data_IF_183380271075
#
_entry.id   IF_183380271075
#
_cell.length_a   1.000
_cell.length_b   1.000
_cell.length_c   1.000
_cell.angle_alpha   90.00
_cell.angle_beta   90.00
_cell.angle_gamma   90.00
#
_symmetry.space_group_name_H-M   'P 1'
#
loop_
_entity.id
_entity.type
_entity.pdbx_description
1 polymer ?
#
# COMPACT_ATOMS: atom_id res chain seq x y z
N UNK A 1 12.01 16.62 -31.88
CA UNK A 1 11.14 17.05 -32.54
C UNK A 1 11.20 19.15 -32.20
N UNK A 2 11.82 19.67 -30.85
CA UNK A 2 11.42 21.17 -30.94
C UNK A 2 12.55 21.70 -31.18
N UNK A 3 13.61 21.04 -32.22
CA UNK A 3 15.19 21.84 -33.05
C UNK A 3 14.76 21.75 -34.44
N UNK A 4 13.69 20.86 -35.16
CA UNK A 4 13.57 21.34 -36.59
C UNK A 4 12.07 22.48 -36.52
N UNK A 5 11.33 22.71 -35.38
CA UNK A 5 10.57 23.64 -35.64
C UNK A 5 10.81 25.00 -35.25
N UNK A 6 11.90 25.06 -34.34
CA UNK A 6 12.67 26.42 -34.30
C UNK A 6 13.53 27.05 -34.91
N UNK A 7 14.57 25.95 -35.73
CA UNK A 7 15.00 26.16 -37.14
C UNK A 7 14.27 26.63 -38.44
N UNK A 8 13.05 26.17 -38.37
CA UNK A 8 12.41 26.46 -39.76
C UNK A 8 11.63 27.94 -39.27
N UNK A 9 11.17 28.63 -37.74
CA UNK A 9 10.87 29.50 -37.75
C UNK A 9 11.67 30.77 -37.84
N UNK A 10 13.28 30.08 -37.40
CA UNK A 10 14.10 31.37 -38.21
C UNK A 10 14.68 31.45 -39.28
N UNK A 11 14.65 30.06 -40.12
CA UNK A 11 14.33 30.37 -41.53
C UNK A 11 13.37 31.07 -42.44
N UNK A 12 12.61 30.78 -41.50
CA UNK A 12 11.19 31.81 -42.21
C UNK A 12 11.27 33.06 -42.03
N UNK A 13 11.60 34.04 -40.59
CA UNK A 13 12.23 34.93 -40.67
C UNK A 13 12.93 35.68 -40.91
N UNK A 14 14.02 34.87 -41.52
CA UNK A 14 15.61 35.51 -42.15
C UNK A 14 15.39 35.71 -43.76
N UNK A 15 13.97 34.91 -44.13
CA UNK A 15 13.60 35.34 -45.69
C UNK A 15 13.00 36.77 -45.25
N UNK A 16 12.54 36.95 -44.65
CA UNK A 16 11.07 38.22 -44.30
C UNK A 16 12.13 39.12 -44.25
N UNK A 17 13.62 39.54 -43.57
CA UNK A 17 14.40 40.78 -43.46
C UNK A 17 15.27 40.62 -45.37
N UNK A 18 15.25 39.90 -46.35
CA UNK A 18 15.40 40.32 -47.45
C UNK A 18 14.22 40.62 -48.12
N UNK A 19 13.22 40.70 -48.19
CA UNK A 19 11.83 41.15 -48.64
C UNK A 19 11.76 42.19 -48.52
N UNK A 20 11.36 42.41 -46.77
CA UNK A 20 11.41 44.14 -46.34
C UNK A 20 12.01 45.27 -47.13
N UNK A 21 13.06 44.89 -47.32
CA UNK A 21 13.72 46.30 -48.51
C UNK A 21 13.92 46.42 -49.85
N UNK A 22 12.52 45.67 -50.44
CA UNK A 22 12.23 45.63 -51.84
C UNK A 22 11.17 45.81 -52.01
N UNK A 23 9.65 45.94 -50.74
CA UNK A 23 8.60 46.30 -51.04
C UNK A 23 8.37 47.15 -49.99
N UNK A 24 8.04 48.26 -50.44
CA UNK A 24 7.93 49.59 -48.90
C UNK A 24 6.16 49.43 -48.87
N UNK A 25 5.94 48.50 -48.73
CA UNK A 25 4.21 48.34 -47.81
C UNK A 25 4.06 48.03 -46.56
N UNK A 26 4.41 49.10 -45.74
CA UNK A 26 4.60 49.14 -44.40
C UNK A 26 3.30 48.01 -43.64
N UNK A 27 1.90 47.87 -44.29
CA UNK A 27 0.89 47.13 -43.85
C UNK A 27 1.04 45.64 -43.59
N UNK A 28 2.09 45.27 -44.69
CA UNK A 28 2.08 43.80 -44.66
C UNK A 28 3.02 43.31 -43.38
N UNK A 29 3.88 44.56 -43.29
CA UNK A 29 4.70 44.67 -42.41
C UNK A 29 3.91 43.97 -40.95
N UNK A 30 3.20 44.72 -40.47
CA UNK A 30 2.19 44.83 -39.29
C UNK A 30 1.77 43.38 -38.96
N UNK A 31 1.03 43.11 -40.22
CA UNK A 31 0.04 42.03 -39.97
C UNK A 31 0.97 40.44 -39.61
N UNK A 32 2.14 40.45 -39.86
CA UNK A 32 3.17 39.45 -40.28
C UNK A 32 3.86 39.06 -38.93
N UNK A 33 4.12 40.28 -38.31
CA UNK A 33 4.40 40.47 -36.57
C UNK A 33 3.69 39.77 -36.20
N UNK A 34 2.52 39.54 -35.81
CA UNK A 34 1.39 39.96 -35.30
C UNK A 34 1.20 38.38 -35.26
N UNK A 35 1.39 37.92 -36.66
CA UNK A 35 0.85 36.43 -36.72
C UNK A 35 2.27 35.66 -36.02
N UNK A 36 3.81 35.81 -36.24
CA UNK A 36 4.85 35.23 -35.46
C UNK A 36 4.69 35.65 -33.95
N UNK A 37 4.16 36.49 -33.38
CA UNK A 37 3.97 36.77 -31.82
C UNK A 37 2.99 35.85 -31.36
N UNK A 38 1.22 35.55 -32.11
CA UNK A 38 0.66 34.52 -31.90
C UNK A 38 1.19 33.64 -31.93
N UNK A 39 1.87 33.11 -33.03
CA UNK A 39 2.30 31.44 -33.28
C UNK A 39 3.51 31.23 -32.06
N UNK A 40 4.10 32.51 -32.13
CA UNK A 40 5.28 31.95 -30.51
C UNK A 40 4.54 31.59 -29.54
N UNK A 41 3.47 32.73 -28.77
CA UNK A 41 3.05 32.56 -28.30
C UNK A 41 2.25 31.17 -27.85
N UNK A 42 1.47 31.00 -28.93
CA UNK A 42 0.60 29.44 -29.05
C UNK A 42 2.37 28.43 -28.76
N UNK A 43 3.02 28.26 -29.25
CA UNK A 43 4.10 27.47 -28.83
C UNK A 43 4.55 27.04 -27.31
N UNK A 44 4.67 28.25 -27.00
CA UNK A 44 4.94 28.27 -25.60
C UNK A 44 3.90 27.77 -24.73
N UNK A 45 2.52 28.39 -24.90
CA UNK A 45 1.59 27.56 -23.63
C UNK A 45 1.47 26.24 -24.23
N UNK A 46 1.69 25.45 -25.80
CA UNK A 46 2.15 23.73 -25.83
C UNK A 46 3.00 23.35 -25.01
N UNK A 47 3.61 24.01 -25.31
CA UNK A 47 5.33 23.21 -24.92
C UNK A 47 5.08 22.97 -23.10
N UNK A 48 4.01 24.07 -22.38
CA UNK A 48 4.09 24.20 -21.32
C UNK A 48 3.27 22.80 -20.74
N UNK A 49 2.36 22.58 -21.38
CA UNK A 49 1.07 21.67 -21.45
C UNK A 49 1.69 19.98 -21.41
N UNK A 50 2.35 20.20 -22.22
CA UNK A 50 2.96 18.39 -22.94
C UNK A 50 4.11 18.26 -21.59
N UNK A 51 4.79 19.29 -20.91
CA UNK A 51 5.73 18.77 -20.25
C UNK A 51 5.18 18.90 -19.21
N UNK A 52 4.41 19.12 -18.75
CA UNK A 52 3.64 18.98 -17.11
C UNK A 52 2.75 17.70 -17.36
N UNK A 53 2.44 17.07 -18.18
CA UNK A 53 1.93 15.56 -17.78
C UNK A 53 2.83 14.50 -18.16
N UNK A 54 3.77 14.36 -18.47
CA UNK A 54 4.87 13.56 -18.51
C UNK A 54 5.58 13.55 -17.20
N UNK A 55 5.45 14.23 -16.68
CA UNK A 55 5.78 14.18 -14.74
C UNK A 55 4.93 13.80 -14.24
N UNK A 56 3.39 14.06 -13.97
CA UNK A 56 2.56 13.55 -13.47
C UNK A 56 2.92 11.70 -13.45
N UNK A 57 2.19 11.42 -15.30
CA UNK A 57 1.77 10.01 -14.97
C UNK A 57 2.85 9.08 -14.70
N UNK A 58 4.41 9.59 -15.03
CA UNK A 58 5.75 8.75 -14.31
C UNK A 58 5.65 8.61 -12.31
N UNK A 59 5.35 9.69 -11.52
CA UNK A 59 5.41 9.98 -10.04
C UNK A 59 3.94 9.33 -10.03
N UNK A 60 3.25 8.91 -10.19
CA UNK A 60 1.74 8.50 -10.28
C UNK A 60 2.60 6.72 -10.04
N UNK A 61 2.94 6.72 -11.62
CA UNK A 61 3.34 5.19 -11.62
C UNK A 61 4.37 4.51 -10.50
N UNK A 62 5.10 5.49 -10.28
CA UNK A 62 6.03 4.99 -8.88
C UNK A 62 5.68 4.95 -7.57
N UNK A 63 4.42 5.65 -7.32
CA UNK A 63 4.09 5.65 -6.11
C UNK A 63 2.99 4.98 -6.33
N UNK A 64 2.14 4.13 -7.07
CA UNK A 64 1.53 3.33 -7.02
C UNK A 64 2.18 2.07 -7.29
N UNK A 65 3.27 1.52 -7.81
CA UNK A 65 4.08 0.63 -7.65
C UNK A 65 4.93 0.68 -6.03
N UNK A 66 5.07 2.01 -5.42
CA UNK A 66 5.65 2.15 -3.93
C UNK A 66 4.42 1.27 -3.13
N UNK A 67 3.28 1.90 -3.52
CA UNK A 67 2.17 1.21 -2.43
C UNK A 67 1.66 0.03 -2.47
N UNK A 68 2.27 -0.65 -4.13
CA UNK A 68 1.96 -2.07 -4.41
C UNK A 68 2.72 -3.05 -3.31
N UNK A 69 4.13 -2.50 -3.43
CA UNK A 69 4.77 -3.47 -2.46
C UNK A 69 5.10 -3.26 -0.98
N UNK A 70 4.70 -1.77 -0.93
CA UNK A 70 4.45 -1.59 0.77
C UNK A 70 3.16 -2.68 1.31
N UNK A 71 1.59 -3.13 0.28
CA UNK A 71 0.74 -3.92 0.80
C UNK A 71 1.46 -5.31 0.71
N UNK A 72 1.72 -5.66 -0.46
CA UNK A 72 2.53 -7.35 -0.42
C UNK A 72 2.91 -7.48 0.92
N UNK A 73 3.93 -6.74 0.95
CA UNK A 73 5.22 -6.94 2.30
C UNK A 73 3.78 -7.02 3.58
N UNK A 74 2.97 -6.22 3.95
CA UNK A 74 2.45 -6.09 4.48
C UNK A 74 1.07 -7.48 4.84
N UNK A 75 0.78 -7.96 3.83
CA UNK A 75 0.23 -9.53 3.58
C UNK A 75 1.40 -10.30 4.15
N UNK A 76 2.42 -9.86 3.16
CA UNK A 76 3.87 -11.20 4.32
C UNK A 76 3.76 -10.97 5.62
N UNK A 77 3.41 -9.99 6.46
CA UNK A 77 3.67 -9.97 7.59
C UNK A 77 2.18 -10.12 8.37
N UNK A 78 1.74 -10.32 7.78
CA UNK A 78 -0.20 -10.82 8.12
C UNK A 78 0.25 -12.38 8.10
N UNK A 79 0.50 -12.90 7.26
CA UNK A 79 0.71 -14.37 7.42
C UNK A 79 1.63 -14.67 8.06
N UNK A 80 2.76 -14.27 8.20
CA UNK A 80 3.63 -14.48 9.47
C UNK A 80 3.44 -14.63 10.56
N UNK A 81 2.85 -13.35 11.23
CA UNK A 81 2.04 -13.22 12.16
C UNK A 81 0.85 -14.15 12.62
N UNK A 82 0.02 -14.71 11.41
CA UNK A 82 -1.27 -15.84 11.42
C UNK A 82 -0.15 -17.05 12.11
N UNK A 83 0.89 -17.13 11.21
CA UNK A 83 1.73 -18.77 11.67
C UNK A 83 2.53 -18.84 12.64
N UNK A 84 2.80 -17.77 13.20
CA UNK A 84 3.73 -17.53 14.06
C UNK A 84 2.53 -17.33 15.63
N UNK A 85 1.56 -17.08 15.44
CA UNK A 85 0.18 -17.25 16.30
C UNK A 85 -0.28 -18.57 16.61
N UNK A 86 -0.54 -19.41 15.48
CA UNK A 86 -1.05 -20.66 15.31
C UNK A 86 0.02 -21.78 16.21
N UNK A 87 1.31 -21.31 15.74
CA UNK A 87 2.49 -21.85 16.54
C UNK A 87 2.88 -22.26 17.77
N UNK A 88 2.31 -20.62 17.90
CA UNK A 88 2.29 -20.54 19.24
C UNK A 88 1.37 -21.10 20.53
N UNK A 89 0.27 -20.50 19.70
CA UNK A 89 -0.92 -21.59 20.62
C UNK A 89 -0.96 -23.00 20.57
N UNK A 90 -0.82 -24.21 19.96
CA UNK A 90 -0.38 -25.37 19.36
C UNK A 90 0.59 -25.52 20.28
N UNK A 91 1.49 -25.18 20.42
CA UNK A 91 2.51 -25.13 21.18
C UNK A 91 2.55 -24.97 22.86
N UNK A 92 1.77 -24.09 23.24
CA UNK A 92 1.41 -23.72 24.24
C UNK A 92 -0.01 -25.01 24.77
N UNK A 93 -0.80 -25.41 24.26
CA UNK A 93 -1.80 -26.06 24.45
C UNK A 93 -1.16 -27.42 25.02
N UNK A 94 -0.33 -27.89 24.57
CA UNK A 94 0.50 -29.73 25.38
C UNK A 94 0.87 -29.39 26.48
N UNK A 95 1.68 -28.24 26.76
CA UNK A 95 2.46 -28.40 28.26
C UNK A 95 1.26 -28.02 29.33
N UNK A 96 0.18 -27.24 28.50
CA UNK A 96 -1.39 -26.72 29.84
C UNK A 96 -1.91 -27.92 30.14
N UNK A 97 -1.95 -28.76 29.25
CA UNK A 97 -2.86 -30.03 29.45
C UNK A 97 -1.84 -31.46 30.20
N UNK A 98 -0.95 -31.20 30.03
CA UNK A 98 0.25 -31.60 30.93
C UNK A 98 0.47 -31.42 32.63
N UNK A 99 0.87 -29.57 32.63
CA UNK A 99 0.35 -28.97 33.83
C UNK A 99 -1.07 -29.73 34.25
N UNK A 100 -2.37 -29.20 33.41
CA UNK A 100 -3.18 -29.51 34.57
C UNK A 100 -3.57 -31.09 34.86
N UNK A 101 -3.09 -31.84 34.23
CA UNK A 101 -3.22 -33.09 34.23
C UNK A 101 -2.61 -33.50 35.64
N UNK A 102 -1.21 -32.64 35.78
CA UNK A 102 -0.37 -33.00 36.98
C UNK A 102 -1.03 -32.47 38.42
N UNK A 103 -1.69 -31.45 38.61
CA UNK A 103 -2.22 -30.58 39.15
C UNK A 103 -3.42 -31.19 39.41
N UNK A 104 -4.34 -31.81 38.57
CA UNK A 104 -5.64 -32.47 38.77
C UNK A 104 -5.01 -33.90 39.57
N UNK A 105 -4.02 -34.39 39.04
CA UNK A 105 -3.78 -35.82 40.05
C UNK A 105 -3.05 -35.60 41.06
N UNK A 106 -2.55 -34.43 41.82
CA UNK A 106 -2.11 -33.85 43.33
C UNK A 106 -3.31 -33.52 43.81
N UNK A 107 -4.54 -32.70 43.41
CA UNK A 107 -5.43 -32.57 44.03
C UNK A 107 -6.84 -33.53 44.07
N UNK A 108 -6.51 -34.40 43.99
CA UNK A 108 -7.24 -35.58 43.15
C UNK A 108 -6.94 -36.77 44.85
N UNK A 109 -5.46 -36.42 45.34
CA UNK A 109 -5.32 -37.08 46.61
C UNK A 109 -4.52 -37.97 46.44
N UNK A 110 -4.35 -38.80 45.44
CA UNK A 110 -3.91 -39.74 44.54
C UNK A 110 -2.37 -40.08 45.15
N UNK A 111 -1.69 -39.39 45.63
CA UNK A 111 -0.44 -39.02 46.07
C UNK A 111 -0.51 -39.13 47.62
N UNK A 112 -1.58 -38.49 47.97
CA UNK A 112 -1.39 -38.49 49.55
C UNK A 112 -2.64 -36.82 49.60
N UNK A 113 -2.96 -37.03 51.31
CA UNK A 113 -3.16 -35.63 51.86
C UNK A 113 -1.83 -34.51 51.61
N UNK A 114 -2.14 -33.72 50.79
CA UNK A 114 -2.18 -32.49 50.60
C UNK A 114 -1.76 -31.06 51.92
N UNK A 115 -0.63 -30.64 52.06
CA UNK A 115 -1.37 -29.44 53.53
C UNK A 115 -1.83 -28.49 53.00
N UNK A 116 -2.81 -27.83 54.15
CA UNK A 116 -3.96 -26.73 52.88
C UNK A 116 -3.30 -25.67 52.84
N UNK A 117 -2.09 -25.15 52.93
CA UNK A 117 -1.66 -23.81 52.14
C UNK A 117 -0.85 -24.42 50.99
N UNK A 118 -0.83 -26.07 50.21
CA UNK A 118 -0.44 -26.50 49.33
C UNK A 118 -1.32 -26.56 48.42
N UNK A 119 -2.41 -26.93 48.60
CA UNK A 119 -3.86 -26.86 48.08
C UNK A 119 -4.34 -25.72 47.77
N UNK A 120 -4.01 -24.66 48.24
CA UNK A 120 -4.47 -23.16 48.23
C UNK A 120 -3.35 -22.55 46.96
N UNK A 121 -2.56 -23.19 46.89
CA UNK A 121 -1.10 -22.68 45.68
C UNK A 121 -1.30 -23.09 44.80
N UNK A 122 -1.57 -24.82 44.73
CA UNK A 122 -1.90 -25.77 43.96
C UNK A 122 -3.35 -25.06 42.79
N UNK A 123 -4.41 -24.74 43.50
CA UNK A 123 -5.89 -24.26 42.95
C UNK A 123 -5.30 -22.62 42.35
N UNK A 124 -4.59 -21.55 42.68
CA UNK A 124 -4.32 -20.73 41.96
C UNK A 124 -3.80 -20.93 40.88
N UNK A 125 -2.27 -21.83 40.81
CA UNK A 125 -1.95 -22.35 39.51
C UNK A 125 -2.69 -22.90 38.76
N UNK A 126 -3.70 -23.96 39.30
CA UNK A 126 -4.83 -24.68 38.04
C UNK A 126 -5.38 -23.17 37.47
N UNK A 127 -5.97 -22.24 37.96
CA UNK A 127 -7.07 -21.15 37.83
C UNK A 127 -6.08 -20.35 36.71
N UNK A 128 -4.66 -19.93 36.84
CA UNK A 128 -3.54 -19.44 36.29
C UNK A 128 -3.18 -20.11 34.69
N UNK A 129 -3.31 -21.40 34.84
CA UNK A 129 -3.47 -22.20 33.56
C UNK A 129 -4.39 -21.98 32.75
N UNK A 130 -5.72 -21.95 33.55
CA UNK A 130 -7.02 -22.12 33.22
C UNK A 130 -7.52 -21.17 32.24
N UNK A 131 -7.22 -19.62 32.86
CA UNK A 131 -6.81 -18.52 32.29
C UNK A 131 -5.85 -18.61 31.24
N UNK A 132 -4.70 -18.95 31.42
CA UNK A 132 -3.62 -18.87 30.06
C UNK A 132 -4.25 -19.89 28.75
N UNK A 133 -4.83 -20.83 29.00
CA UNK A 133 -6.09 -21.54 27.76
C UNK A 133 -6.56 -20.76 27.63
N UNK A 134 -7.58 -20.14 28.09
CA UNK A 134 -8.65 -19.44 27.81
C UNK A 134 -8.04 -18.12 26.63
N UNK A 135 -7.03 -17.64 26.76
CA UNK A 135 -6.18 -16.47 26.65
C UNK A 135 -5.68 -17.22 24.90
N UNK A 136 -5.35 -18.28 25.41
CA UNK A 136 -4.44 -19.43 23.93
C UNK A 136 -5.29 -19.55 22.89
N UNK A 137 -7.01 -19.74 23.32
CA UNK A 137 -7.95 -20.01 22.53
C UNK A 137 -8.74 -18.72 22.21
N UNK A 138 -8.58 -17.80 22.65
CA UNK A 138 -9.01 -16.57 22.34
C UNK A 138 -8.26 -16.03 21.01
N UNK A 139 -6.34 -16.54 21.27
CA UNK A 139 -5.97 -16.11 20.09
C UNK A 139 -6.04 -16.92 18.70
N UNK A 140 -6.12 -18.29 18.68
CA UNK A 140 -6.80 -18.79 17.85
C UNK A 140 -8.12 -18.73 17.41
N UNK A 141 -8.90 -18.21 17.53
CA UNK A 141 -10.39 -17.47 16.86
C UNK A 141 -10.19 -16.58 16.28
N UNK A 142 -9.13 -15.61 17.16
CA UNK A 142 -9.00 -14.01 16.03
C UNK A 142 -7.98 -14.35 15.18
N UNK A 143 -7.39 -15.20 14.96
CA UNK A 143 -6.48 -15.86 13.75
C UNK A 143 -7.59 -16.55 12.59
N UNK A 144 -9.09 -16.88 13.15
CA UNK A 144 -9.47 -17.31 11.96
C UNK A 144 -10.20 -16.26 11.63
N UNK A 145 -10.60 -15.44 11.87
CA UNK A 145 -11.67 -14.13 11.42
C UNK A 145 -11.09 -13.17 10.41
N UNK A 146 -9.77 -12.91 9.95
CA UNK A 146 -9.21 -12.00 8.58
C UNK A 146 -9.53 -12.80 7.67
N UNK A 147 -9.29 -14.01 7.57
CA UNK A 147 -9.61 -14.54 5.92
C UNK A 147 -10.87 -14.44 5.48
N UNK A 148 -12.19 -14.20 6.45
CA UNK A 148 -13.41 -13.93 6.38
C UNK A 148 -13.53 -12.45 5.67
N UNK A 149 -12.94 -11.52 6.06
CA UNK A 149 -12.63 -10.29 5.80
C UNK A 149 -11.83 -9.97 4.19
N UNK A 150 -10.77 -10.78 4.07
CA UNK A 150 -10.78 -10.64 2.56
C UNK A 150 -11.27 -11.22 1.82
N UNK A 151 -11.98 -13.01 2.00
CA UNK A 151 -12.77 -12.42 1.10
C UNK A 151 -14.44 -12.03 0.43
N UNK A 152 -14.84 -11.78 1.75
CA UNK A 152 -15.96 -10.51 1.41
C UNK A 152 -15.61 -9.56 0.62
N UNK A 153 -14.37 -9.11 0.90
CA UNK A 153 -13.71 -7.64 0.49
C UNK A 153 -13.74 -7.92 -1.01
N UNK A 154 -13.08 -8.42 -1.17
CA UNK A 154 -12.58 -9.39 -3.01
C UNK A 154 -14.31 -9.55 -3.78
N UNK A 155 -14.74 -10.04 -3.12
CA UNK A 155 -15.99 -10.16 -3.44
C UNK A 155 -17.24 -9.30 -3.56
N UNK A 156 -16.65 -7.93 -3.03
CA UNK A 156 -17.59 -6.51 -3.22
C UNK A 156 -16.52 -5.68 -4.31
N UNK A 157 -15.13 -5.95 -4.40
CA UNK A 157 -14.58 -5.42 -5.36
C UNK A 157 -14.89 -5.72 -6.51
N UNK A 158 -15.23 -6.97 -6.74
CA UNK A 158 -15.46 -7.69 -8.20
C UNK A 158 -16.90 -7.10 -8.43
N UNK A 159 -17.99 -7.15 -7.60
CA UNK A 159 -18.99 -6.37 -8.06
C UNK A 159 -19.22 -4.90 -8.55
N UNK A 160 -18.40 -4.16 -7.88
CA UNK A 160 -18.01 -2.87 -8.46
C UNK A 160 -17.37 -2.57 -9.99
N UNK A 161 -16.98 -3.82 -10.00
CA UNK A 161 -16.00 -3.67 -11.64
C UNK A 161 -16.88 -4.11 -12.75
N UNK A 162 -18.14 -4.70 -12.49
CA UNK A 162 -18.91 -5.14 -13.48
C UNK A 162 -19.90 -4.08 -13.64
N UNK A 163 -20.30 -3.02 -13.07
CA UNK A 163 -21.37 -2.04 -13.14
C UNK A 163 -20.76 -0.61 -13.68
#
# INVERSE_FOLDING_TARGET
MYRTGFILLILSGASWALVGNVSGDWHIAGYTLVAILVFGYMLLLNAFRIHGMSMRERDTAELSKALAKAQDKMRQYENLRLELRTTISKGLEEPLIRIHKSLALLLSGTYGTLPPAAEESLRQVEESAALLRNVSQSLIDEAERPEQRESKSSASITKLKIT
#
